data_IF_546992914544
#
_entry.id   IF_546992914544
#
_cell.length_a   1.000
_cell.length_b   1.000
_cell.length_c   1.000
_cell.angle_alpha   90.00
_cell.angle_beta   90.00
_cell.angle_gamma   90.00
#
_symmetry.space_group_name_H-M   'P 1'
#
loop_
_entity.id
_entity.type
_entity.pdbx_description
1 polymer ?
#
# COMPACT_ATOMS: atom_id res chain seq x y z
N UNK A 1 64.96 14.39 -11.05
CA UNK A 1 63.98 14.15 -9.92
C UNK A 1 62.47 14.55 -10.36
N UNK A 2 62.19 13.79 -11.31
CA UNK A 2 60.40 14.32 -11.86
C UNK A 2 59.49 13.69 -11.31
N UNK A 3 58.83 14.73 -10.39
CA UNK A 3 57.10 13.82 -9.84
C UNK A 3 56.66 13.64 -10.75
N UNK A 4 55.77 12.31 -10.54
CA UNK A 4 54.83 11.94 -11.48
C UNK A 4 53.24 12.32 -10.56
N UNK A 5 52.43 12.82 -11.28
CA UNK A 5 51.29 13.28 -11.10
C UNK A 5 50.81 12.18 -11.35
N UNK A 6 49.94 11.55 -10.37
CA UNK A 6 48.70 10.28 -9.64
C UNK A 6 47.84 10.40 -10.80
N UNK A 7 47.46 9.80 -11.39
CA UNK A 7 46.10 9.78 -12.56
C UNK A 7 44.96 9.55 -11.50
N UNK A 8 43.78 10.08 -11.62
CA UNK A 8 42.33 10.49 -11.19
C UNK A 8 42.05 8.59 -11.39
N UNK A 9 41.91 8.01 -9.80
CA UNK A 9 41.09 6.59 -9.87
C UNK A 9 40.20 7.04 -10.54
N UNK A 10 39.52 6.00 -11.44
CA UNK A 10 38.47 5.58 -11.80
C UNK A 10 37.64 5.41 -10.83
N UNK A 11 36.19 6.13 -10.56
CA UNK A 11 35.08 6.01 -9.48
C UNK A 11 34.67 4.69 -9.72
N UNK A 12 34.50 3.43 -8.61
CA UNK A 12 33.80 2.50 -8.94
C UNK A 12 31.97 2.82 -10.04
N UNK A 13 32.29 2.07 -10.87
CA UNK A 13 30.80 1.54 -11.67
C UNK A 13 30.00 1.37 -10.68
N UNK A 14 29.15 1.76 -10.05
CA UNK A 14 27.93 0.98 -8.85
C UNK A 14 27.56 0.08 -10.07
N UNK A 15 27.80 -1.04 -10.08
CA UNK A 15 27.41 -2.31 -10.57
C UNK A 15 25.73 -3.07 -10.49
N UNK A 16 25.33 -2.03 -9.73
CA UNK A 16 23.68 -2.81 -8.82
C UNK A 16 22.97 -2.51 -10.24
N UNK A 17 22.59 -3.66 -10.86
CA UNK A 17 21.50 -4.26 -11.74
C UNK A 17 20.51 -3.12 -11.27
N UNK A 18 20.15 -2.50 -12.50
CA UNK A 18 19.21 -1.57 -13.02
C UNK A 18 17.76 -2.35 -12.38
N UNK A 19 16.81 -2.43 -11.50
CA UNK A 19 15.92 -3.14 -10.87
C UNK A 19 14.92 -3.33 -12.26
N UNK A 20 14.24 -4.19 -12.38
CA UNK A 20 13.14 -4.78 -13.24
C UNK A 20 12.16 -3.77 -13.70
N UNK A 21 12.14 -3.50 -14.38
CA UNK A 21 10.38 -2.66 -15.02
C UNK A 21 9.45 -3.01 -15.63
N UNK A 22 8.23 -2.66 -15.44
CA UNK A 22 7.24 -3.04 -16.21
C UNK A 22 6.62 -1.62 -16.97
N UNK A 23 5.98 -1.74 -17.60
CA UNK A 23 5.39 -0.26 -17.90
C UNK A 23 6.08 1.27 -17.30
N UNK A 24 7.30 1.48 -17.27
CA UNK A 24 8.40 2.27 -16.79
C UNK A 24 8.18 2.28 -15.33
N UNK A 25 7.52 1.46 -14.63
CA UNK A 25 7.45 1.48 -13.19
C UNK A 25 8.48 0.17 -12.72
N UNK A 26 8.75 0.20 -11.80
CA UNK A 26 9.23 -0.83 -10.86
C UNK A 26 8.97 -2.42 -10.28
N UNK A 27 8.75 -3.27 -11.28
CA UNK A 27 8.37 -4.59 -10.99
C UNK A 27 9.01 -5.31 -9.68
N UNK A 28 7.87 -5.79 -9.32
CA UNK A 28 8.66 -7.31 -8.17
C UNK A 28 7.56 -8.60 -8.60
N UNK A 29 8.13 -9.62 -7.93
CA UNK A 29 7.46 -10.81 -8.02
C UNK A 29 6.49 -11.07 -6.38
N UNK A 30 5.78 -11.30 -5.85
CA UNK A 30 5.10 -11.82 -5.26
C UNK A 30 4.61 -13.62 -5.18
N UNK A 31 5.32 -14.88 -5.17
CA UNK A 31 4.42 -15.87 -5.01
C UNK A 31 4.27 -16.11 -6.69
N UNK A 32 4.76 -15.86 -7.94
CA UNK A 32 4.50 -15.97 -9.15
C UNK A 32 2.72 -14.42 -9.60
N UNK A 33 2.86 -13.50 -8.72
CA UNK A 33 1.85 -12.90 -8.90
C UNK A 33 3.01 -11.35 -9.13
N UNK A 34 2.44 -10.61 -10.65
CA UNK A 34 3.76 -9.55 -10.75
C UNK A 34 3.08 -8.41 -10.14
N UNK A 35 4.20 -7.17 -9.12
CA UNK A 35 3.54 -6.51 -8.15
C UNK A 35 4.32 -5.11 -9.21
N UNK A 36 3.48 -4.06 -9.67
CA UNK A 36 4.26 -2.73 -10.36
C UNK A 36 3.98 -1.78 -8.63
N UNK A 37 4.91 -0.89 -8.82
CA UNK A 37 5.02 0.08 -7.84
C UNK A 37 5.40 1.63 -8.78
N UNK A 38 3.60 1.68 -8.60
CA UNK A 38 4.31 3.49 -9.43
C UNK A 38 4.22 4.33 -8.13
N UNK A 39 4.55 5.51 -8.55
CA UNK A 39 4.44 6.50 -8.10
C UNK A 39 2.97 7.18 -7.87
N UNK A 40 2.47 7.91 -7.38
CA UNK A 40 0.68 8.99 -7.15
C UNK A 40 0.77 9.23 -8.10
N UNK A 41 1.64 9.80 -8.83
CA UNK A 41 1.58 10.63 -10.20
C UNK A 41 1.26 9.31 -11.21
N UNK A 42 1.85 7.98 -11.01
CA UNK A 42 2.19 7.68 -12.07
C UNK A 42 0.63 6.52 -12.21
N UNK A 43 0.16 6.62 -11.28
CA UNK A 43 -1.29 5.77 -11.10
C UNK A 43 -2.07 5.58 -11.75
N UNK A 44 -2.83 6.83 -12.26
CA UNK A 44 -4.23 6.25 -12.93
C UNK A 44 -3.89 6.09 -14.18
N UNK A 45 -2.37 7.13 -14.66
CA UNK A 45 -2.03 6.69 -16.23
C UNK A 45 -2.00 5.17 -16.25
N UNK A 46 -1.03 4.21 -15.49
CA UNK A 46 -0.64 2.90 -15.39
C UNK A 46 -1.89 2.18 -15.44
N UNK A 47 -2.85 2.58 -14.78
CA UNK A 47 -4.17 1.91 -14.48
C UNK A 47 -4.90 1.72 -15.95
N UNK A 48 -5.07 2.68 -16.69
CA UNK A 48 -5.62 3.26 -17.71
C UNK A 48 -4.76 2.27 -19.12
N UNK A 49 -3.38 2.19 -18.72
CA UNK A 49 -2.68 1.55 -19.71
C UNK A 49 -2.90 0.02 -20.18
N UNK A 50 -3.27 -0.74 -18.03
CA UNK A 50 -3.54 -1.51 -17.89
C UNK A 50 -5.05 -2.33 -18.12
N UNK A 51 -5.42 -1.43 -18.66
CA UNK A 51 -7.58 -1.30 -18.59
C UNK A 51 -7.09 -1.95 -20.20
N UNK A 52 -6.39 -0.83 -21.00
CA UNK A 52 -6.09 -1.23 -22.73
C UNK A 52 -5.71 -2.45 -22.84
N UNK A 53 -4.55 -2.40 -22.00
CA UNK A 53 -4.20 -4.52 -22.08
C UNK A 53 -5.29 -5.33 -21.54
N UNK A 54 -6.27 -5.05 -21.42
CA UNK A 54 -7.42 -6.19 -21.41
C UNK A 54 -7.27 -6.57 -19.45
N UNK A 55 -6.73 -5.35 -18.37
CA UNK A 55 -6.92 -5.59 -17.10
C UNK A 55 -8.60 -4.69 -16.77
N UNK A 56 -9.37 -5.58 -17.06
CA UNK A 56 -11.04 -4.69 -17.27
C UNK A 56 -11.65 -5.35 -16.19
N UNK A 57 -10.81 -5.79 -15.23
CA UNK A 57 -11.66 -6.61 -13.93
C UNK A 57 -10.65 -5.85 -12.68
N UNK A 58 -11.58 -4.95 -11.64
CA UNK A 58 -10.96 -4.47 -10.05
C UNK A 58 -11.38 -5.54 -9.40
N UNK A 59 -10.84 -6.49 -8.79
CA UNK A 59 -11.03 -7.53 -8.44
C UNK A 59 -11.08 -7.08 -6.93
N UNK A 60 -10.24 -6.15 -5.94
CA UNK A 60 -10.06 -5.73 -5.01
C UNK A 60 -9.34 -4.55 -4.71
N UNK A 61 -9.53 -3.03 -3.86
CA UNK A 61 -9.19 -2.29 -3.49
C UNK A 61 -9.00 -2.10 -2.43
N UNK A 62 -7.55 -1.54 -1.72
CA UNK A 62 -7.64 -2.42 -0.01
C UNK A 62 -6.25 -1.13 0.10
N UNK A 63 -6.24 -0.88 1.56
CA UNK A 63 -4.52 -0.39 2.17
C UNK A 63 -4.33 -1.29 3.11
N UNK A 64 -3.01 -0.52 3.53
CA UNK A 64 -2.06 -1.50 4.67
C UNK A 64 -1.22 -0.13 5.35
N UNK A 65 -1.52 -0.27 6.37
CA UNK A 65 -0.72 0.62 7.59
C UNK A 65 0.51 -0.22 7.90
N UNK A 66 1.44 0.50 7.39
CA UNK A 66 2.64 0.19 8.15
C UNK A 66 3.55 0.60 8.85
N UNK A 67 3.38 1.39 9.63
CA UNK A 67 3.29 2.03 10.87
C UNK A 67 4.28 1.19 11.85
N UNK A 68 4.19 -0.03 11.98
CA UNK A 68 5.32 -0.82 12.75
C UNK A 68 6.16 -2.06 12.40
N UNK A 69 6.06 -1.73 10.72
CA UNK A 69 6.57 -2.74 9.88
C UNK A 69 7.23 -1.74 8.65
N UNK A 70 8.12 -0.81 9.19
CA UNK A 70 8.56 -0.01 8.18
C UNK A 70 9.85 -0.44 6.92
N UNK A 71 10.29 -1.42 7.83
CA UNK A 71 11.53 -2.31 7.06
C UNK A 71 10.96 -3.00 6.19
N UNK A 72 10.34 -3.24 5.46
CA UNK A 72 9.61 -4.05 4.72
C UNK A 72 10.44 -3.86 3.45
N UNK A 73 10.37 -5.06 2.91
CA UNK A 73 11.47 -5.11 1.45
C UNK A 73 10.55 -4.43 -0.10
N UNK A 74 10.93 -3.61 -0.65
CA UNK A 74 10.51 -3.07 -1.60
C UNK A 74 11.62 -3.22 -2.75
N UNK A 75 11.21 -2.90 -3.48
CA UNK A 75 11.88 -3.05 -4.80
C UNK A 75 13.12 -1.62 -4.85
N UNK A 76 14.13 -1.24 -5.28
CA UNK A 76 14.90 -0.34 -5.81
C UNK A 76 14.73 1.01 -6.69
N UNK A 77 14.32 2.17 -6.03
CA UNK A 77 13.31 3.03 -6.55
C UNK A 77 12.43 3.13 -6.37
N UNK A 78 11.39 2.91 -4.96
CA UNK A 78 10.50 2.72 -3.97
C UNK A 78 10.84 3.11 -2.87
N UNK A 79 10.20 4.88 -2.17
CA UNK A 79 10.51 5.18 -1.16
C UNK A 79 9.51 4.20 -0.08
N UNK A 80 9.79 3.61 0.86
CA UNK A 80 8.80 3.05 2.04
C UNK A 80 7.95 4.26 2.78
N UNK A 81 6.57 3.78 2.28
CA UNK A 81 5.83 5.19 3.19
C UNK A 81 5.05 4.38 4.34
N UNK A 82 4.08 5.36 5.07
CA UNK A 82 3.09 4.87 6.11
C UNK A 82 2.69 3.78 5.53
N UNK A 83 1.51 4.56 4.34
CA UNK A 83 0.15 3.59 4.35
C UNK A 83 0.72 3.20 2.46
N UNK A 84 -0.14 2.25 2.02
CA UNK A 84 -0.22 1.48 0.92
C UNK A 84 -1.37 1.03 0.44
N UNK A 85 -1.11 1.79 -0.97
CA UNK A 85 -2.68 1.14 -1.66
C UNK A 85 -2.57 0.15 -2.03
N UNK A 86 -2.99 -0.74 -2.35
CA UNK A 86 -3.19 -2.13 -3.21
C UNK A 86 -4.22 -1.97 -4.10
N UNK A 87 -4.33 -2.50 -5.02
CA UNK A 87 -5.18 -2.65 -6.03
C UNK A 87 -5.35 -4.03 -6.50
N UNK A 88 -5.85 -5.16 -7.22
CA UNK A 88 -5.79 -6.56 -7.71
C UNK A 88 -6.53 -6.04 -9.38
N UNK A 89 -5.72 -6.10 -9.92
CA UNK A 89 -6.45 -6.13 -11.28
C UNK A 89 -6.42 -7.54 -11.89
N UNK A 90 -7.49 -8.10 -12.80
CA UNK A 90 -7.72 -9.17 -13.30
C UNK A 90 -7.93 -8.71 -15.25
N UNK A 91 -7.51 -9.76 -15.65
CA UNK A 91 -7.54 -10.27 -17.31
C UNK A 91 -7.80 -11.07 -17.67
N UNK A 92 -9.17 -11.49 -17.38
CA UNK A 92 -10.14 -12.68 -17.66
C UNK A 92 -9.39 -13.62 -18.91
N UNK A 93 -9.08 -12.59 -19.83
CA UNK A 93 -8.78 -13.09 -21.58
C UNK A 93 -7.54 -13.90 -20.88
N UNK A 94 -6.77 -13.04 -20.17
CA UNK A 94 -5.11 -13.73 -20.08
C UNK A 94 -5.06 -14.92 -19.09
N UNK A 95 -6.20 -14.57 -18.40
CA UNK A 95 -6.37 -15.14 -17.05
C UNK A 95 -5.20 -15.05 -16.32
N UNK A 96 -4.92 -13.91 -15.96
CA UNK A 96 -3.71 -12.95 -15.68
C UNK A 96 -4.40 -12.12 -14.42
N UNK A 97 -3.34 -11.88 -13.21
CA UNK A 97 -3.84 -11.18 -12.19
C UNK A 97 -2.59 -10.21 -12.10
N UNK A 98 -2.66 -8.83 -11.93
CA UNK A 98 -1.38 -8.32 -11.72
C UNK A 98 -1.94 -7.07 -10.41
N UNK A 99 -0.25 -6.72 -9.76
CA UNK A 99 -1.36 -5.92 -8.31
C UNK A 99 -0.25 -4.94 -8.29
N UNK A 100 -1.15 -3.61 -8.52
CA UNK A 100 -0.37 -2.32 -8.20
C UNK A 100 -0.44 -1.81 -6.91
N UNK A 101 0.71 -1.49 -6.26
CA UNK A 101 1.29 -1.17 -4.97
C UNK A 101 1.71 0.29 -5.15
N UNK A 102 0.49 1.21 -4.53
CA UNK A 102 1.08 3.00 -3.93
C UNK A 102 1.34 3.27 -2.86
N UNK A 103 2.98 3.64 -2.98
CA UNK A 103 3.13 3.98 -1.56
C UNK A 103 2.32 5.47 -1.29
N UNK A 104 1.78 5.81 0.15
CA UNK A 104 1.06 6.99 0.48
C UNK A 104 1.59 7.77 1.17
N UNK A 105 1.94 8.98 2.04
CA UNK A 105 2.55 9.67 2.73
C UNK A 105 1.58 9.66 3.90
N UNK A 106 1.93 9.59 5.31
CA UNK A 106 1.20 9.49 6.29
C UNK A 106 0.70 11.32 6.64
N UNK A 107 1.25 12.16 6.45
CA UNK A 107 1.37 14.03 6.41
C UNK A 107 0.28 14.01 5.32
N UNK A 108 0.07 13.46 4.14
CA UNK A 108 -0.37 13.87 2.77
C UNK A 108 -1.34 12.24 2.15
N UNK A 109 -2.56 11.82 3.45
CA UNK A 109 -2.45 10.60 2.99
C UNK A 109 -3.58 10.27 2.31
N UNK A 110 -3.44 10.56 0.76
CA UNK A 110 -4.13 10.90 -0.20
C UNK A 110 -3.61 10.33 -1.98
N UNK A 111 -4.46 9.64 -2.96
CA UNK A 111 -4.40 9.41 -4.00
C UNK A 111 -5.16 10.02 -4.50
N UNK A 112 -5.26 9.75 -6.61
CA UNK A 112 -6.47 9.92 -7.18
C UNK A 112 -7.13 8.60 -7.41
N UNK A 113 -8.71 8.88 -7.39
CA UNK A 113 -9.92 8.01 -7.60
C UNK A 113 -9.53 6.63 -8.72
N UNK A 114 -9.80 5.95 -9.04
CA UNK A 114 -9.72 4.54 -10.16
C UNK A 114 -11.39 4.23 -10.48
N UNK A 115 -12.33 5.34 -10.28
CA UNK A 115 -13.83 5.18 -10.22
C UNK A 115 -13.93 5.52 -11.91
N UNK A 116 -13.49 6.05 -12.32
CA UNK A 116 -13.78 6.68 -14.06
C UNK A 116 -13.33 5.25 -14.82
N UNK A 117 -11.92 4.59 -14.32
CA UNK A 117 -11.53 3.44 -15.58
C UNK A 117 -12.93 1.96 -14.53
N UNK A 118 -12.67 1.91 -13.53
CA UNK A 118 -13.37 0.58 -13.01
C UNK A 118 -14.50 1.29 -11.47
N UNK A 119 -15.46 1.38 -12.04
CA UNK A 119 -16.55 1.87 -11.25
C UNK A 119 -16.97 0.98 -10.37
N UNK A 120 -16.55 -0.36 -10.13
CA UNK A 120 -16.54 -0.92 -9.23
C UNK A 120 -15.73 -0.61 -8.18
N UNK A 121 -14.83 0.44 -8.15
CA UNK A 121 -13.98 0.15 -6.82
C UNK A 121 -14.71 1.48 -5.46
N UNK A 122 -15.86 2.30 -6.24
CA UNK A 122 -16.86 2.88 -5.05
C UNK A 122 -16.62 2.80 -3.62
N UNK A 123 -17.16 1.14 -3.45
CA UNK A 123 -17.07 1.08 -2.51
C UNK A 123 -15.59 0.90 -1.74
N UNK A 124 -15.16 0.55 -2.28
CA UNK A 124 -13.80 -0.15 -1.76
C UNK A 124 -12.50 1.02 -1.68
N UNK A 125 -13.06 2.17 -2.35
CA UNK A 125 -12.02 3.81 -1.92
C UNK A 125 -13.01 3.99 -1.13
N UNK A 126 -13.83 4.18 -0.58
CA UNK A 126 -15.08 4.30 0.35
C UNK A 126 -14.49 3.42 1.68
N UNK A 127 -14.25 2.08 1.73
CA UNK A 127 -13.68 1.77 2.84
C UNK A 127 -12.31 1.76 3.16
N UNK A 128 -11.66 2.11 2.38
CA UNK A 128 -9.80 2.32 2.82
C UNK A 128 -10.15 3.83 3.19
N UNK A 129 -11.02 5.08 2.62
CA UNK A 129 -11.35 6.27 3.38
C UNK A 129 -11.47 6.04 4.86
N UNK A 130 -12.22 5.24 4.73
CA UNK A 130 -13.39 4.60 6.42
C UNK A 130 -12.25 3.93 7.36
N UNK A 131 -11.48 3.30 6.79
CA UNK A 131 -10.88 2.28 7.66
C UNK A 131 -9.08 2.71 7.93
N UNK A 132 -8.59 3.73 6.89
CA UNK A 132 -7.21 3.73 6.68
C UNK A 132 -7.26 5.66 7.03
N UNK A 133 -8.51 6.12 6.60
CA UNK A 133 -8.19 7.71 6.37
C UNK A 133 -7.40 8.22 5.44
N UNK A 134 -7.58 7.83 3.92
CA UNK A 134 -6.74 7.94 2.83
C UNK A 134 -7.69 8.25 1.98
N UNK A 135 -7.49 9.48 1.78
CA UNK A 135 -8.91 10.33 0.75
C UNK A 135 -8.69 10.19 -0.97
N UNK A 136 -9.30 9.52 -1.69
CA UNK A 136 -9.53 9.73 -3.40
C UNK A 136 -9.83 11.02 -3.82
N UNK A 137 -8.97 11.64 -4.00
CA UNK A 137 -9.43 12.83 -5.04
C UNK A 137 -10.18 12.48 -6.21
N UNK A 138 -11.14 13.24 -6.24
CA UNK A 138 -12.12 13.28 -7.79
C UNK A 138 -13.56 11.47 -7.35
N UNK A 139 -13.19 11.45 -6.20
CA UNK A 139 -14.44 10.45 -5.94
C UNK A 139 -15.92 11.27 -5.82
N UNK A 140 -16.58 10.08 -6.28
CA UNK A 140 -18.22 10.87 -6.51
C UNK A 140 -18.87 11.00 -5.23
N UNK A 141 -18.93 10.20 -4.61
CA UNK A 141 -19.23 10.30 -2.84
C UNK A 141 -18.40 9.96 -2.23
N UNK A 142 -16.96 10.29 -1.23
CA UNK A 142 -16.12 9.99 -0.60
C UNK A 142 -17.06 10.26 1.08
N UNK A 143 -17.99 9.57 1.31
CA UNK A 143 -18.41 9.15 2.46
C UNK A 143 -17.90 8.21 3.00
N UNK A 144 -18.33 7.24 4.73
CA UNK A 144 -18.52 6.81 5.24
C UNK A 144 -19.23 5.20 5.09
N UNK A 145 -18.48 3.87 5.15
CA UNK A 145 -19.60 3.28 4.74
C UNK A 145 -19.77 2.09 5.76
N UNK A 146 -19.02 1.83 6.50
CA UNK A 146 -18.84 0.77 7.79
C UNK A 146 -18.65 1.24 9.08
N UNK A 147 -18.35 2.29 9.70
CA UNK A 147 -18.22 2.89 10.54
C UNK A 147 -19.58 3.87 10.88
N UNK A 148 -20.33 4.47 11.69
CA UNK A 148 -21.30 4.82 11.97
C UNK A 148 -20.78 6.60 12.05
N UNK A 149 -21.74 7.15 11.37
CA UNK A 149 -21.48 8.61 10.97
C UNK A 149 -21.07 9.37 11.63
N UNK A 150 -21.27 9.28 13.20
CA UNK A 150 -20.27 10.33 14.52
C UNK A 150 -19.22 9.20 14.54
N UNK A 151 -18.93 8.19 13.80
CA UNK A 151 -17.35 7.67 14.03
C UNK A 151 -15.86 8.43 14.32
N UNK A 152 -15.17 8.82 15.46
CA UNK A 152 -14.18 9.61 15.38
C UNK A 152 -13.15 8.47 15.18
N UNK A 153 -11.98 8.76 14.13
CA UNK A 153 -10.73 7.97 13.81
C UNK A 153 -11.21 7.19 12.39
N UNK A 154 -9.77 6.17 12.11
CA UNK A 154 -9.60 5.06 11.52
C UNK A 154 -9.50 3.42 12.47
N UNK A 155 -10.63 2.49 11.93
CA UNK A 155 -9.95 1.53 13.11
C UNK A 155 -9.06 0.92 12.56
N UNK A 156 -8.38 0.33 11.60
CA UNK A 156 -7.77 0.16 10.88
C UNK A 156 -6.03 0.44 11.05
N UNK A 157 -5.87 1.60 11.56
CA UNK A 157 -4.65 2.69 11.70
C UNK A 157 -4.01 1.63 12.74
N UNK A 158 -2.64 1.43 12.81
CA UNK A 158 -2.05 0.81 14.20
C UNK A 158 -1.51 1.97 15.12
N UNK A 159 -2.28 3.07 15.09
CA UNK A 159 -1.99 3.94 16.05
C UNK A 159 -3.87 3.92 16.90
N UNK A 160 -4.20 3.45 15.83
CA UNK A 160 -6.37 3.35 16.64
C UNK A 160 -6.07 2.24 17.78
N UNK A 161 -6.40 3.09 19.00
CA UNK A 161 -6.50 2.06 20.20
C UNK A 161 -7.59 1.29 19.84
N UNK A 162 -7.50 -0.39 20.35
CA UNK A 162 -8.32 -1.10 20.02
C UNK A 162 -9.10 -1.51 21.19
N UNK A 163 -10.34 -0.68 21.49
CA UNK A 163 -10.80 -1.20 22.87
C UNK A 163 -11.05 -2.65 23.32
N UNK A 164 -10.62 -3.18 24.46
CA UNK A 164 -10.83 -4.29 24.89
C UNK A 164 -11.45 -4.20 26.23
N UNK A 165 -12.45 -5.35 26.23
CA UNK A 165 -13.52 -5.65 27.60
C UNK A 165 -12.34 -6.83 28.17
N UNK A 166 -12.46 -6.63 29.40
CA UNK A 166 -11.56 -7.96 30.34
C UNK A 166 -12.58 -8.82 30.03
N UNK A 167 -11.87 -10.66 29.84
CA UNK A 167 -12.91 -11.41 30.13
C UNK A 167 -13.19 -12.04 31.47
N UNK A 168 -14.72 -11.16 31.63
CA UNK A 168 -14.98 -11.54 33.37
C UNK A 168 -14.73 -13.05 33.97
N UNK A 169 -14.23 -13.40 34.33
CA UNK A 169 -14.80 -15.09 34.99
C UNK A 169 -15.43 -14.72 36.37
N UNK A 170 -16.55 -15.86 36.70
CA UNK A 170 -17.36 -15.70 37.85
C UNK A 170 -16.81 -16.24 38.77
N UNK A 171 -15.37 -16.95 39.31
CA UNK A 171 -14.98 -17.37 40.14
C UNK A 171 -13.86 -16.15 41.24
N UNK A 172 -13.99 -16.09 42.31
CA UNK A 172 -13.07 -15.73 43.21
C UNK A 172 -11.85 -16.16 43.19
N UNK A 173 -10.83 -15.37 42.45
CA UNK A 173 -9.75 -16.13 42.73
C UNK A 173 -8.81 -15.52 43.55
N UNK A 174 -9.25 -14.33 44.55
CA UNK A 174 -8.62 -13.68 45.88
C UNK A 174 -8.11 -14.84 47.14
N UNK A 175 -8.27 -15.61 47.10
CA UNK A 175 -8.26 -16.86 48.28
C UNK A 175 -6.92 -17.84 48.09
N UNK A 176 -6.14 -17.64 47.41
CA UNK A 176 -5.16 -18.83 47.21
C UNK A 176 -3.64 -18.28 47.56
N UNK A 177 -3.30 -17.22 48.53
CA UNK A 177 -2.12 -16.35 48.84
C UNK A 177 -1.82 -17.65 50.43
N UNK A 178 -1.49 -19.34 50.20
CA UNK A 178 -1.30 -19.87 51.26
C UNK A 178 0.60 -19.83 51.14
N UNK A 179 1.01 -19.76 52.29
CA UNK A 179 2.20 -20.01 52.36
C UNK A 179 3.22 -21.12 52.21
N UNK A 180 4.17 -20.59 51.60
CA UNK A 180 5.29 -22.15 51.19
C UNK A 180 6.35 -20.78 51.30
#
# INVERSE_FOLDING_TARGET
>A
MSEATPEPADAPVDDTPEPPTLYGVPLSDSRGQRVLHPSREQYVALARTLLDETYTTCSDLTAVDYLTFMGRSLPAGVTAERFEVVVNLLSIERRERIRIRVQVPADDPSVPTLFDLYPGTEAMEREVYDMFGIAFTDHPDLTRILMPEDWEGHPLRKDYEQGRIPVQFSGDFASKGGDR
#
